data_IF_450606877776
#
_entry.id   IF_450606877776
#
_cell.length_a   1.000
_cell.length_b   1.000
_cell.length_c   1.000
_cell.angle_alpha   90.00
_cell.angle_beta   90.00
_cell.angle_gamma   90.00
#
_symmetry.space_group_name_H-M   'P 1'
#
loop_
_entity.id
_entity.type
_entity.pdbx_description
1 polymer ?
#
# COMPACT_ATOMS: atom_id res chain seq x y z
N UNK A 1 23.89 -6.29 17.37
CA UNK A 1 22.79 -5.26 16.71
C UNK A 1 22.90 -4.63 15.65
N UNK A 2 23.79 -3.93 15.34
CA UNK A 2 23.54 -2.89 13.76
C UNK A 2 22.60 -3.62 12.58
N UNK A 3 22.47 -4.79 12.28
CA UNK A 3 21.78 -5.04 10.79
C UNK A 3 20.24 -4.99 10.96
N UNK A 4 19.73 -5.10 12.70
CA UNK A 4 18.01 -5.17 13.03
C UNK A 4 17.52 -3.53 12.76
N UNK A 5 18.90 -2.61 13.58
CA UNK A 5 18.33 -1.04 13.80
C UNK A 5 18.11 -0.45 12.21
N UNK A 6 19.16 -1.07 11.53
CA UNK A 6 19.19 -0.99 10.06
C UNK A 6 17.73 -1.26 8.87
N UNK A 7 17.28 -2.20 9.31
CA UNK A 7 16.59 -3.03 8.83
C UNK A 7 14.81 -2.27 9.21
N UNK A 8 15.19 -1.54 10.48
CA UNK A 8 14.24 -0.83 11.21
C UNK A 8 14.01 0.29 10.34
N UNK A 9 14.55 1.07 10.47
CA UNK A 9 14.80 2.25 9.99
C UNK A 9 15.05 2.39 8.19
N UNK A 10 14.86 1.57 7.23
CA UNK A 10 14.94 1.21 6.29
C UNK A 10 12.98 1.15 6.16
N UNK A 11 12.83 -0.06 6.87
CA UNK A 11 10.77 0.30 6.68
C UNK A 11 10.54 1.35 6.99
N UNK A 12 10.70 1.94 7.84
CA UNK A 12 10.37 3.56 8.43
C UNK A 12 10.42 4.35 7.36
N UNK A 13 11.37 4.68 6.48
CA UNK A 13 12.13 5.34 5.72
C UNK A 13 11.34 4.82 4.31
N UNK A 14 11.18 3.74 3.80
CA UNK A 14 10.20 3.11 2.62
C UNK A 14 8.68 3.83 2.83
N UNK A 15 8.40 3.77 4.75
CA UNK A 15 6.82 4.26 5.10
C UNK A 15 6.81 5.88 4.47
N UNK A 16 8.34 6.65 4.59
CA UNK A 16 7.73 7.91 4.85
C UNK A 16 7.82 8.25 3.24
N UNK A 17 8.73 7.80 2.33
CA UNK A 17 8.78 7.36 1.17
C UNK A 17 7.41 7.61 -0.04
N UNK A 18 6.91 6.43 0.57
CA UNK A 18 5.45 5.84 -0.08
C UNK A 18 4.49 6.95 0.28
N UNK A 19 4.53 7.63 1.90
CA UNK A 19 3.62 8.81 1.70
C UNK A 19 3.72 10.27 0.92
N UNK A 20 5.06 10.66 0.68
CA UNK A 20 5.79 11.60 0.25
C UNK A 20 5.23 11.53 -1.01
N UNK A 21 5.88 10.38 -2.08
CA UNK A 21 5.47 10.34 -3.44
C UNK A 21 4.69 10.40 -4.38
N UNK A 22 3.14 10.17 -3.44
CA UNK A 22 1.72 10.84 -4.19
C UNK A 22 1.64 11.83 -4.43
N UNK A 23 1.52 12.80 -3.30
CA UNK A 23 1.18 14.13 -3.72
C UNK A 23 2.48 14.63 -4.32
N UNK A 24 3.81 14.71 -4.44
CA UNK A 24 4.44 15.49 -5.38
C UNK A 24 4.75 14.94 -6.91
N UNK A 25 4.11 13.69 -6.94
CA UNK A 25 4.13 13.17 -8.57
C UNK A 25 2.79 13.36 -9.44
N UNK A 26 1.13 13.95 -8.38
CA UNK A 26 0.35 14.66 -8.57
C UNK A 26 0.64 15.68 -9.22
N UNK A 27 1.95 16.75 -8.98
CA UNK A 27 2.40 18.04 -9.14
C UNK A 27 3.10 17.89 -10.40
N UNK A 28 3.93 17.07 -10.97
CA UNK A 28 4.85 16.94 -11.49
C UNK A 28 4.48 16.64 -13.11
N UNK A 29 3.01 17.11 -13.48
CA UNK A 29 2.55 17.32 -14.56
C UNK A 29 2.88 16.11 -16.24
N UNK A 30 3.03 14.78 -15.66
CA UNK A 30 3.06 13.96 -16.78
C UNK A 30 2.07 12.70 -16.73
N UNK A 31 1.90 11.89 -17.95
CA UNK A 31 0.87 10.93 -18.05
C UNK A 31 1.39 9.84 -16.67
N UNK A 32 3.00 9.21 -17.48
CA UNK A 32 3.58 8.31 -16.45
C UNK A 32 3.68 8.83 -14.94
N UNK A 33 3.57 9.97 -14.56
CA UNK A 33 3.79 10.15 -13.05
C UNK A 33 2.56 10.31 -12.96
N UNK A 34 0.97 10.74 -13.51
CA UNK A 34 -0.14 10.83 -13.07
C UNK A 34 -0.02 9.13 -12.51
N UNK A 35 0.00 8.09 -13.89
CA UNK A 35 -0.11 6.95 -13.38
C UNK A 35 0.56 6.06 -12.48
N UNK A 36 1.51 7.19 -12.18
CA UNK A 36 2.34 6.26 -10.45
C UNK A 36 1.57 7.05 -9.33
N UNK A 37 0.95 8.32 -9.41
CA UNK A 37 0.63 8.71 -8.52
C UNK A 37 -0.95 8.29 -8.20
N UNK A 38 -1.84 8.03 -9.17
CA UNK A 38 -2.86 6.97 -9.16
C UNK A 38 -2.18 5.73 -8.41
N UNK A 39 -1.86 4.51 -9.01
CA UNK A 39 -1.05 3.51 -7.89
C UNK A 39 -1.06 4.02 -7.03
N UNK A 40 -0.25 4.82 -6.31
CA UNK A 40 0.44 4.76 -5.10
C UNK A 40 -0.62 5.28 -3.76
N UNK A 41 -1.60 5.91 -4.52
CA UNK A 41 -3.15 6.42 -4.03
C UNK A 41 -3.81 5.08 -3.48
N UNK A 42 -3.56 4.01 -4.48
CA UNK A 42 -4.74 2.65 -4.02
C UNK A 42 -4.52 2.55 -2.95
N UNK A 43 -5.65 2.08 -1.72
CA UNK A 43 -5.20 1.59 -0.72
C UNK A 43 -4.62 0.17 -0.46
N UNK A 44 -4.97 -0.51 -1.47
CA UNK A 44 -4.23 -1.87 -1.77
C UNK A 44 -2.53 -1.62 -1.71
N UNK A 45 -1.72 -0.44 -1.93
CA UNK A 45 -0.05 -0.27 -2.22
C UNK A 45 0.23 -0.15 -0.80
N UNK A 46 -0.80 0.68 0.18
CA UNK A 46 -0.31 0.81 1.71
C UNK A 46 -0.28 -0.54 2.39
N UNK A 47 -1.30 -0.79 1.71
CA UNK A 47 -1.64 -2.74 2.12
C UNK A 47 -0.33 -3.55 2.08
N UNK A 48 -0.33 -3.63 0.23
CA UNK A 48 1.05 -4.42 -0.05
C UNK A 48 2.61 -3.86 0.76
N UNK A 49 2.51 -2.56 0.93
CA UNK A 49 3.62 -2.17 1.85
C UNK A 49 3.71 -2.67 3.30
N UNK A 50 3.13 -2.81 4.13
CA UNK A 50 2.63 -2.86 5.41
C UNK A 50 2.70 -4.74 5.73
N UNK A 51 2.00 -5.45 4.52
CA UNK A 51 2.37 -6.93 4.31
C UNK A 51 3.71 -7.11 4.07
N UNK A 52 4.59 -6.68 3.16
CA UNK A 52 5.77 -6.84 2.77
C UNK A 52 6.77 -6.51 3.79
N UNK A 53 6.73 -5.13 4.43
CA UNK A 53 7.50 -4.94 5.85
C UNK A 53 7.15 -6.48 6.76
N UNK A 54 6.02 -6.84 6.66
CA UNK A 54 6.08 -8.37 7.97
C UNK A 54 6.65 -9.23 7.57
N UNK A 55 6.51 -9.53 6.29
CA UNK A 55 7.06 -10.70 5.30
C UNK A 55 8.40 -10.93 5.57
N UNK A 56 9.00 -9.54 5.75
CA UNK A 56 10.63 -9.33 5.79
C UNK A 56 10.97 -9.61 7.29
N UNK A 57 10.14 -9.71 7.92
CA UNK A 57 10.46 -10.08 9.68
C UNK A 57 10.95 -11.90 9.58
N UNK A 58 11.61 -11.89 11.01
CA UNK A 58 11.91 -12.99 11.50
C UNK A 58 10.85 -13.50 12.73
N UNK A 59 10.28 -12.82 13.44
CA UNK A 59 9.20 -12.91 14.53
C UNK A 59 8.00 -11.42 14.49
N UNK A 60 6.70 -12.14 14.76
CA UNK A 60 5.16 -11.98 14.28
C UNK A 60 5.11 -10.40 14.93
N UNK A 61 5.95 -10.49 16.01
CA UNK A 61 5.98 -9.27 16.93
C UNK A 61 6.66 -8.21 16.37
N UNK A 62 7.72 -8.87 15.60
CA UNK A 62 8.36 -7.44 14.78
C UNK A 62 7.84 -6.82 13.55
N UNK A 63 6.81 -7.90 13.32
CA UNK A 63 6.43 -7.81 11.63
C UNK A 63 5.26 -7.10 11.79
N UNK A 64 4.29 -6.95 13.01
CA UNK A 64 3.45 -6.19 13.47
C UNK A 64 3.43 -4.80 13.80
N UNK A 65 4.65 -4.53 14.80
CA UNK A 65 5.53 -3.45 15.34
C UNK A 65 5.73 -2.86 13.99
N UNK A 66 5.90 -3.13 13.83
CA UNK A 66 7.21 -2.61 12.19
C UNK A 66 6.14 -2.08 10.88
N UNK A 67 5.40 -3.19 10.77
CA UNK A 67 4.40 -2.71 9.78
C UNK A 67 3.68 -1.58 10.37
N UNK A 68 2.79 -1.62 11.51
CA UNK A 68 1.57 -0.35 12.12
C UNK A 68 3.32 1.00 12.16
N UNK A 69 3.96 0.63 12.80
CA UNK A 69 5.00 1.95 12.79
C UNK A 69 5.35 2.56 11.66
N UNK A 70 5.87 1.62 10.51
CA UNK A 70 5.67 2.56 9.24
C UNK A 70 5.00 2.69 8.49
N UNK A 71 3.66 1.89 8.54
CA UNK A 71 2.52 2.61 8.10
C UNK A 71 1.99 4.08 8.54
N UNK A 72 2.28 4.15 9.70
CA UNK A 72 1.60 5.31 10.57
C UNK A 72 2.83 6.21 9.87
N UNK A 73 3.48 6.25 10.16
CA UNK A 73 4.57 7.30 9.53
C UNK A 73 4.29 7.51 8.46
N UNK A 74 4.02 6.75 7.36
CA UNK A 74 3.63 6.83 5.83
C UNK A 74 2.06 7.82 5.67
N UNK A 75 1.37 7.74 6.53
CA UNK A 75 0.48 8.31 6.56
C UNK A 75 0.45 9.43 6.60
N UNK A 76 1.23 9.78 8.24
CA UNK A 76 1.75 11.48 8.31
C UNK A 76 2.62 12.34 7.89
N UNK A 77 3.15 11.49 6.67
CA UNK A 77 4.23 12.21 5.95
C UNK A 77 3.23 12.15 4.74
N UNK A 78 2.34 11.61 4.01
CA UNK A 78 1.25 11.88 3.17
C UNK A 78 0.63 13.01 3.46
N UNK A 79 -0.12 13.14 4.48
CA UNK A 79 -0.82 14.46 5.24
C UNK A 79 0.37 15.53 4.95
N UNK A 80 1.31 15.53 5.85
CA UNK A 80 2.28 16.59 6.00
C UNK A 80 2.74 17.06 4.65
N UNK A 81 2.72 16.47 3.19
CA UNK A 81 3.44 16.74 2.16
C UNK A 81 2.21 17.04 1.75
N UNK A 82 1.00 16.93 1.76
CA UNK A 82 -0.12 17.50 1.30
C UNK A 82 -0.83 18.94 1.66
N UNK A 83 -0.06 19.21 3.13
CA UNK A 83 -0.84 20.34 4.07
C UNK A 83 0.29 21.70 3.35
N UNK A 84 1.60 21.18 3.36
CA UNK A 84 2.60 22.26 2.31
C UNK A 84 2.59 22.63 0.59
N UNK A 85 1.38 21.31 0.12
CA UNK A 85 1.55 21.51 -1.05
C UNK A 85 -0.04 22.82 -1.32
N UNK A 86 -1.08 22.30 -0.49
CA UNK A 86 -2.23 22.86 -0.51
C UNK A 86 -1.64 24.44 0.04
N UNK A 87 -1.06 24.60 0.79
CA UNK A 87 -0.34 26.37 2.12
C UNK A 87 0.51 26.99 0.56
N UNK A 88 1.00 26.02 -0.28
CA UNK A 88 2.12 26.57 -1.22
C UNK A 88 0.83 27.20 -2.77
N UNK A 89 -0.13 26.21 -3.21
CA UNK A 89 -0.72 26.75 -4.27
C UNK A 89 -1.93 27.52 -3.44
N UNK A 90 -2.02 28.10 -2.72
CA UNK A 90 -3.15 29.16 -1.68
C UNK A 90 -2.05 30.30 -1.80
N UNK A 91 -0.98 30.76 -1.37
CA UNK A 91 -0.61 31.60 -1.57
C UNK A 91 -0.16 32.19 -2.91
N UNK A 92 0.31 31.11 -3.89
CA UNK A 92 0.18 31.00 -5.60
C UNK A 92 -1.25 32.37 -6.04
N UNK A 93 -2.52 31.67 -5.59
CA UNK A 93 -3.74 32.12 -5.83
C UNK A 93 -4.36 33.57 -5.52
N UNK A 94 -3.27 34.50 -4.87
CA UNK A 94 -3.63 35.86 -4.34
C UNK A 94 -4.19 35.80 -3.12
N UNK A 95 -4.65 35.20 -2.46
CA UNK A 95 -5.11 34.98 -0.55
C UNK A 95 -6.91 34.63 -0.90
N UNK A 96 -7.04 33.51 -1.32
CA UNK A 96 -7.98 32.46 -1.52
C UNK A 96 -8.13 32.18 -0.12
N UNK A 97 -9.72 32.32 0.32
CA UNK A 97 -10.07 32.42 1.99
C UNK A 97 -9.22 31.12 2.35
N UNK A 98 -8.16 31.43 3.80
CA UNK A 98 -7.86 30.84 4.39
C UNK A 98 -8.69 29.59 5.26
N UNK A 99 -10.15 29.94 5.37
CA UNK A 99 -10.92 28.58 5.73
C UNK A 99 -11.25 27.76 5.02
N UNK A 100 -11.64 27.82 3.46
CA UNK A 100 -11.45 26.98 2.47
C UNK A 100 -10.31 25.82 2.46
N UNK A 101 -9.09 26.32 2.30
CA UNK A 101 -7.81 25.70 2.26
C UNK A 101 -7.93 24.78 4.03
N UNK A 102 -7.93 25.61 4.92
CA UNK A 102 -7.71 24.98 6.35
C UNK A 102 -8.63 24.19 6.75
N UNK A 103 -9.67 23.57 6.06
CA UNK A 103 -10.88 22.75 6.11
C UNK A 103 -10.51 21.26 5.94
N UNK A 104 -9.27 21.32 4.48
CA UNK A 104 -8.70 20.39 4.05
C UNK A 104 -7.73 19.50 4.73
N UNK A 105 -7.22 20.57 5.59
CA UNK A 105 -5.86 19.65 5.89
C UNK A 105 -5.87 20.21 7.64
N UNK A 106 -6.28 19.58 8.67
CA UNK A 106 -5.24 19.31 9.79
C UNK A 106 -6.18 18.45 10.59
N UNK A 107 -5.88 17.27 11.75
CA UNK A 107 -6.16 16.25 12.50
C UNK A 107 -7.26 15.47 11.69
N UNK A 108 -8.18 15.18 11.14
CA UNK A 108 -8.95 14.31 11.06
C UNK A 108 -8.90 13.38 10.54
N UNK A 109 -8.35 13.84 8.62
CA UNK A 109 -7.39 12.82 7.64
C UNK A 109 -6.76 11.82 8.60
N UNK A 110 -5.61 12.53 9.34
CA UNK A 110 -4.07 11.83 9.82
C UNK A 110 -5.02 10.73 11.15
N UNK A 111 -5.95 11.51 11.63
CA UNK A 111 -6.80 10.34 12.80
C UNK A 111 -7.50 9.09 12.44
N UNK A 112 -7.93 9.56 11.11
CA UNK A 112 -9.14 8.50 10.57
C UNK A 112 -8.26 7.40 9.61
N UNK A 113 -7.10 7.94 9.05
CA UNK A 113 -6.03 7.20 8.57
C UNK A 113 -4.84 6.90 9.26
N UNK A 114 -4.53 7.08 10.53
CA UNK A 114 -3.33 7.07 11.72
C UNK A 114 -4.64 5.37 12.18
N UNK A 115 -5.83 5.67 12.65
CA UNK A 115 -6.57 5.02 13.19
C UNK A 115 -6.54 3.52 12.45
N UNK A 116 -6.95 3.65 11.14
CA UNK A 116 -6.77 2.55 10.02
C UNK A 116 -5.44 2.14 9.58
N UNK A 117 -4.31 3.15 9.77
CA UNK A 117 -3.16 2.35 9.87
C UNK A 117 -2.49 1.20 10.86
N UNK A 118 -3.41 1.63 12.58
CA UNK A 118 -3.40 0.81 13.53
C UNK A 118 -3.67 -0.05 13.70
N UNK A 119 -5.02 -0.31 13.30
CA UNK A 119 -5.53 -1.57 12.86
C UNK A 119 -5.33 -2.73 11.77
N UNK A 120 -5.19 -1.56 10.44
CA UNK A 120 -4.55 -2.48 9.37
C UNK A 120 -3.36 -2.94 9.73
N UNK A 121 -2.16 -2.12 10.19
CA UNK A 121 -0.80 -2.18 10.25
C UNK A 121 -0.48 -3.60 11.07
N UNK A 122 -1.02 -4.11 12.13
CA UNK A 122 -0.91 -5.20 12.85
C UNK A 122 -1.53 -6.31 11.73
N UNK A 123 -2.60 -6.39 11.79
CA UNK A 123 -3.38 -7.43 10.45
C UNK A 123 -2.77 -7.51 9.68
N UNK A 124 -1.98 -7.26 8.76
CA UNK A 124 -1.18 -6.98 7.55
C UNK A 124 0.32 -7.37 7.67
N UNK A 125 0.71 -7.23 8.81
CA UNK A 125 2.62 -6.90 9.41
C UNK A 125 2.06 -8.54 9.50
N UNK A 126 1.25 -8.89 10.42
CA UNK A 126 1.17 -10.85 10.77
C UNK A 126 0.57 -11.52 9.39
N UNK A 127 -0.31 -11.25 8.86
CA UNK A 127 -0.57 -11.67 7.21
C UNK A 127 0.92 -12.26 6.68
N UNK A 128 1.33 -11.32 6.62
CA UNK A 128 3.08 -10.72 6.10
C UNK A 128 4.10 -12.02 6.24
N UNK A 129 3.94 -11.88 7.67
CA UNK A 129 4.54 -13.11 8.21
C UNK A 129 4.36 -14.50 8.04
N UNK A 130 3.02 -15.14 8.10
CA UNK A 130 2.00 -15.73 7.97
C UNK A 130 2.78 -16.78 6.47
N UNK A 131 2.30 -15.28 5.25
CA UNK A 131 2.81 -15.90 4.07
C UNK A 131 3.89 -16.48 4.03
N UNK A 132 4.96 -16.12 4.81
CA UNK A 132 6.24 -16.75 4.65
C UNK A 132 6.30 -18.38 4.90
N UNK A 133 4.88 -19.07 5.38
CA UNK A 133 5.12 -20.48 5.39
C UNK A 133 5.13 -21.36 3.83
N UNK A 134 5.74 -22.35 4.15
CA UNK A 134 5.86 -22.91 2.78
C UNK A 134 4.80 -23.86 2.92
N UNK A 135 4.73 -24.00 1.40
CA UNK A 135 2.98 -24.56 1.00
C UNK A 135 1.72 -24.11 0.81
N UNK A 136 1.03 -24.90 1.52
CA UNK A 136 -0.26 -24.23 1.05
C UNK A 136 -1.18 -23.25 2.12
N UNK A 137 -0.51 -23.81 3.15
CA UNK A 137 -1.30 -23.15 3.89
C UNK A 137 -0.78 -21.57 4.12
N UNK A 138 0.77 -21.05 3.80
CA UNK A 138 0.81 -19.91 3.31
C UNK A 138 0.06 -18.97 2.04
N UNK A 139 -0.75 -20.16 1.54
CA UNK A 139 -1.27 -19.11 0.14
C UNK A 139 -2.37 -18.18 0.53
N UNK A 140 -3.29 -18.78 1.91
CA UNK A 140 -4.69 -17.68 1.63
C UNK A 140 -3.90 -16.24 2.23
N UNK A 141 -3.15 -16.36 2.76
CA UNK A 141 -2.02 -15.14 2.95
C UNK A 141 -0.97 -14.42 1.99
N UNK A 142 -0.71 -14.72 1.03
CA UNK A 142 0.03 -14.79 -0.06
C UNK A 142 -1.05 -13.68 -1.17
N UNK A 143 -2.55 -14.18 -0.97
CA UNK A 143 -3.40 -14.05 -2.33
C UNK A 143 -3.95 -12.83 -1.25
N UNK A 144 -3.82 -12.20 -0.07
CA UNK A 144 -4.67 -11.24 0.06
C UNK A 144 -4.20 -9.85 -0.13
N UNK A 145 -2.63 -9.91 -1.04
CA UNK A 145 -2.55 -7.87 -1.39
C UNK A 145 -3.16 -8.21 -2.75
N UNK A 146 -2.92 -9.00 -3.72
CA UNK A 146 -3.66 -9.80 -4.87
C UNK A 146 -5.16 -9.39 -4.93
N UNK A 147 -6.00 -9.94 -4.02
CA UNK A 147 -7.47 -9.82 -3.61
C UNK A 147 -7.75 -8.74 -3.05
N UNK A 148 -6.93 -8.15 -2.66
CA UNK A 148 -7.49 -6.29 -2.55
C UNK A 148 -6.92 -5.43 -3.35
N UNK A 149 -6.17 -5.27 -4.15
CA UNK A 149 -5.76 -4.71 -5.67
C UNK A 149 -7.13 -5.01 -6.31
N UNK A 150 -7.52 -6.18 -6.44
CA UNK A 150 -8.01 -6.39 -7.41
C UNK A 150 -9.79 -6.43 -6.86
N UNK A 151 -10.07 -6.17 -6.22
CA UNK A 151 -11.37 -5.31 -4.95
C UNK A 151 -11.58 -4.07 -5.59
N UNK A 152 -10.29 -3.67 -4.84
CA UNK A 152 -10.37 -1.83 -4.48
C UNK A 152 -10.46 -1.57 -6.33
N UNK A 153 -9.77 -1.79 -7.32
CA UNK A 153 -9.52 -1.54 -9.02
C UNK A 153 -10.74 -1.93 -9.34
N UNK A 154 -11.85 -3.26 -9.49
CA UNK A 154 -13.13 -3.28 -9.65
C UNK A 154 -14.04 -2.31 -9.19
N UNK A 155 -14.08 -1.74 -7.62
CA UNK A 155 -14.72 -1.10 -7.09
C UNK A 155 -14.44 0.36 -8.26
N UNK A 156 -13.50 0.98 -8.21
CA UNK A 156 -13.02 2.04 -8.47
C UNK A 156 -13.60 2.49 -10.22
N UNK A 157 -13.08 0.64 -11.17
CA UNK A 157 -13.76 0.82 -12.28
C UNK A 157 -15.29 1.10 -12.44
N UNK A 158 -16.14 0.96 -11.28
CA UNK A 158 -17.58 0.85 -11.35
C UNK A 158 -17.97 2.06 -10.84
N UNK A 159 -17.42 2.25 -10.01
CA UNK A 159 -18.11 3.51 -9.42
C UNK A 159 -18.00 4.86 -10.08
N UNK A 160 -16.55 5.01 -10.25
CA UNK A 160 -16.03 5.78 -11.26
C UNK A 160 -16.30 5.67 -12.74
N UNK A 161 -16.51 4.64 -13.36
CA UNK A 161 -16.59 4.58 -14.66
C UNK A 161 -16.85 5.38 -15.61
N UNK A 162 -18.14 6.77 -15.24
CA UNK A 162 -18.33 7.54 -16.12
C UNK A 162 -17.42 9.11 -16.38
N UNK A 163 -16.87 9.03 -15.07
CA UNK A 163 -16.09 10.51 -14.98
C UNK A 163 -14.29 10.13 -14.22
N UNK A 164 -13.64 9.05 -14.97
CA UNK A 164 -12.34 8.67 -14.96
C UNK A 164 -12.13 9.16 -16.48
N UNK A 165 -10.43 9.95 -15.99
CA UNK A 165 -9.50 10.51 -16.90
C UNK A 165 -9.17 8.75 -17.66
N UNK A 166 -9.00 9.02 -19.04
CA UNK A 166 -8.41 7.79 -19.58
C UNK A 166 -7.40 6.90 -19.47
N UNK A 167 -6.13 7.52 -18.90
CA UNK A 167 -4.95 7.53 -17.98
C UNK A 167 -5.70 6.23 -16.70
N UNK A 168 -6.47 6.92 -15.79
CA UNK A 168 -6.89 6.63 -14.50
C UNK A 168 -7.49 5.11 -14.76
N UNK A 169 -8.42 5.06 -15.55
CA UNK A 169 -9.23 3.72 -16.34
C UNK A 169 -8.06 2.99 -16.54
N UNK A 170 -7.36 3.17 -17.68
CA UNK A 170 -6.50 2.38 -18.49
C UNK A 170 -5.07 2.18 -16.87
N UNK A 171 -4.77 2.45 -16.24
CA UNK A 171 -4.28 2.33 -14.71
C UNK A 171 -4.90 1.54 -13.91
N UNK A 172 -5.87 1.81 -13.42
CA UNK A 172 -6.51 0.66 -12.59
C UNK A 172 -6.68 -0.37 -13.81
N UNK A 173 -7.38 -0.94 -14.66
CA UNK A 173 -7.30 -1.74 -15.38
C UNK A 173 -6.29 -2.52 -15.86
N UNK A 174 -4.82 -2.30 -15.88
CA UNK A 174 -3.82 -2.72 -15.77
C UNK A 174 -3.51 -3.42 -14.33
N UNK A 175 -3.59 -2.68 -13.26
CA UNK A 175 -3.62 -3.17 -11.66
C UNK A 175 -4.18 -4.63 -11.64
N UNK A 176 -5.60 -4.50 -12.14
CA UNK A 176 -7.03 -5.75 -11.98
C UNK A 176 -5.77 -7.01 -12.29
N UNK A 177 -5.40 -6.62 -13.91
CA UNK A 177 -5.37 -7.88 -14.20
C UNK A 177 -4.04 -8.32 -14.06
N UNK A 178 -2.83 -7.18 -13.41
CA UNK A 178 -1.39 -7.81 -12.77
C UNK A 178 -1.92 -8.53 -11.47
N UNK A 179 -3.10 -8.18 -10.51
CA UNK A 179 -3.39 -8.89 -9.31
C UNK A 179 -3.67 -9.85 -9.81
N UNK A 180 -5.00 -10.39 -10.75
CA UNK A 180 -5.59 -11.67 -11.36
C UNK A 180 -4.20 -12.48 -11.89
N UNK A 181 -2.84 -12.14 -12.84
CA UNK A 181 -1.90 -12.94 -12.67
C UNK A 181 -1.46 -13.10 -11.42
N UNK A 182 -0.73 -12.31 -11.02
CA UNK A 182 -0.14 -12.46 -9.64
C UNK A 182 -0.50 -13.53 -8.65
N UNK A 183 -2.55 -13.45 -8.37
CA UNK A 183 -3.06 -14.98 -8.16
C UNK A 183 -2.73 -16.26 -8.91
N UNK A 184 -2.97 -16.14 -9.72
CA UNK A 184 -2.44 -17.55 -10.65
C UNK A 184 -1.28 -17.80 -10.24
N UNK A 185 -0.18 -16.99 -10.69
CA UNK A 185 1.27 -17.76 -10.00
C UNK A 185 1.58 -18.20 -9.02
N UNK A 186 0.77 -17.10 -8.07
CA UNK A 186 0.79 -17.73 -6.80
C UNK A 186 -0.16 -19.37 -6.39
N UNK A 187 -1.42 -19.63 -7.02
CA UNK A 187 -1.44 -20.57 -6.73
C UNK A 187 -0.82 -21.87 -7.31
N UNK A 188 -0.34 -21.57 -8.50
CA UNK A 188 0.24 -22.76 -9.19
C UNK A 188 1.73 -22.83 -8.72
N UNK A 189 2.46 -21.96 -7.65
CA UNK A 189 3.34 -22.54 -7.06
C UNK A 189 3.46 -22.72 -5.93
N UNK A 190 2.23 -22.81 -5.28
CA UNK A 190 1.69 -23.32 -4.09
C UNK A 190 1.36 -25.24 -4.87
N UNK A 191 0.42 -24.99 -5.53
CA UNK A 191 -0.02 -26.71 -6.47
C UNK A 191 1.35 -27.11 -6.36
N UNK A 192 2.25 -26.53 -7.17
CA UNK A 192 3.63 -27.25 -7.48
C UNK A 192 3.88 -28.00 -6.05
N UNK A 193 5.04 -26.74 -5.00
CA UNK A 193 5.20 -27.26 -3.87
C UNK A 193 4.68 -28.38 -2.97
N UNK A 194 3.26 -28.45 -2.90
CA UNK A 194 2.03 -29.35 -2.72
C UNK A 194 2.55 -30.58 -2.88
N UNK A 195 2.47 -30.32 -4.54
CA UNK A 195 3.01 -32.14 -5.20
C UNK A 195 4.26 -32.22 -5.13
N UNK A 196 4.98 -31.87 -4.98
CA UNK A 196 7.18 -32.16 -4.49
C UNK A 196 6.79 -32.83 -2.96
N UNK A 197 6.37 -32.46 -2.03
CA UNK A 197 6.01 -32.75 -0.72
C UNK A 197 5.15 -33.94 -0.25
N UNK A 198 4.33 -34.45 -1.19
CA UNK A 198 3.40 -35.58 -1.69
C UNK A 198 4.34 -36.85 -1.85
N UNK A 199 4.96 -36.15 -3.25
CA UNK A 199 6.05 -37.58 -3.91
C UNK A 199 6.85 -38.04 -2.79
N UNK A 200 7.98 -37.00 -2.06
CA UNK A 200 8.69 -37.16 -0.96
C UNK A 200 8.38 -38.59 0.18
N UNK A 201 7.27 -38.27 0.44
CA UNK A 201 6.89 -38.98 1.73
C UNK A 201 6.10 -40.71 0.93
N UNK A 202 5.87 -40.70 -0.14
CA UNK A 202 5.46 -41.94 -1.11
C UNK A 202 6.89 -42.74 -1.53
N UNK A 203 7.94 -43.05 -1.47
CA UNK A 203 9.31 -43.27 -1.98
C UNK A 203 9.93 -43.17 -1.23
#
# INVERSE_FOLDING_TARGET
MRPRVLACAVAVLCGVALGILPPLLATGGGTAGHAVHVVLSGGWTWAAFAFAVGAARGSRAESVVLATVSLFAGVVAYYLTKSVHNELRAVDLGGADPRLLQESVNSTGVLMWGLAAALLGPLLGLAGSLARENGPRGLPFRLLVPAMAFAETSMRLRVEASSQEPVVALTWSAVRWAAVAAAVVLAGLAATAGRRSRRRLSG
#
